data_IF_977966485937
#
_entry.id   IF_977966485937
#
_cell.length_a   1.000
_cell.length_b   1.000
_cell.length_c   1.000
_cell.angle_alpha   90.00
_cell.angle_beta   90.00
_cell.angle_gamma   90.00
#
_symmetry.space_group_name_H-M   'P 1'
#
loop_
_entity.id
_entity.type
_entity.pdbx_description
1 polymer ?
#
# COMPACT_ATOMS: atom_id res chain seq x y z
N UNK A 1 -8.74 13.20 -44.84
CA UNK A 1 -9.08 12.55 -43.29
C UNK A 1 -8.06 12.29 -42.66
N UNK A 2 -7.45 13.47 -41.77
CA UNK A 2 -6.61 12.99 -40.48
C UNK A 2 -7.06 12.03 -39.70
N UNK A 3 -6.55 11.20 -39.54
CA UNK A 3 -6.77 10.25 -38.59
C UNK A 3 -6.24 11.10 -36.99
N UNK A 4 -7.56 11.85 -36.68
CA UNK A 4 -7.13 12.06 -35.31
C UNK A 4 -6.53 11.15 -34.08
N UNK A 5 -5.20 10.92 -34.13
CA UNK A 5 -4.74 10.62 -32.76
C UNK A 5 -5.27 10.77 -32.23
N UNK A 6 -5.91 9.56 -31.04
CA UNK A 6 -6.53 9.92 -29.89
C UNK A 6 -5.40 10.25 -29.37
N UNK A 7 -5.27 11.12 -28.22
CA UNK A 7 -4.57 11.28 -26.99
C UNK A 7 -4.65 10.50 -26.24
N UNK A 8 -3.08 10.11 -26.15
CA UNK A 8 -3.16 8.89 -24.57
C UNK A 8 -3.35 9.29 -23.74
N UNK A 9 -3.69 10.94 -23.52
CA UNK A 9 -4.56 11.29 -22.04
C UNK A 9 -5.51 11.40 -22.12
N UNK A 10 -5.76 11.02 -20.39
CA UNK A 10 -7.78 11.06 -20.37
C UNK A 10 -8.05 12.44 -20.39
N UNK A 11 -9.06 12.07 -20.87
CA UNK A 11 -10.11 13.57 -21.20
C UNK A 11 -10.82 14.02 -19.47
N UNK A 12 -10.12 15.19 -19.47
CA UNK A 12 -10.82 15.87 -18.28
C UNK A 12 -12.16 16.63 -18.18
N UNK A 13 -13.40 16.35 -18.75
CA UNK A 13 -14.62 17.06 -19.05
C UNK A 13 -15.22 16.86 -18.09
N UNK A 14 -14.68 17.21 -16.60
CA UNK A 14 -15.20 17.57 -15.34
C UNK A 14 -16.58 16.66 -14.50
N UNK A 15 -16.05 15.18 -15.46
CA UNK A 15 -17.13 14.22 -15.21
C UNK A 15 -15.63 13.21 -13.87
N UNK A 16 -16.10 12.51 -12.61
CA UNK A 16 -15.68 11.66 -12.30
C UNK A 16 -15.03 10.65 -13.07
N UNK A 17 -13.94 10.52 -13.51
CA UNK A 17 -13.15 9.58 -14.30
C UNK A 17 -13.10 8.09 -13.31
N UNK A 18 -14.13 7.17 -13.78
CA UNK A 18 -13.95 5.88 -13.04
C UNK A 18 -12.86 5.06 -13.39
N UNK A 19 -12.50 3.74 -12.21
CA UNK A 19 -11.77 3.14 -12.67
C UNK A 19 -12.28 1.93 -13.40
N UNK A 20 -11.06 1.82 -14.65
CA UNK A 20 -11.12 0.97 -15.59
C UNK A 20 -10.75 -0.41 -14.84
N UNK A 21 -11.61 -1.17 -15.63
CA UNK A 21 -11.19 -3.08 -15.77
C UNK A 21 -9.98 -3.40 -15.83
N UNK A 22 -8.87 -2.98 -16.36
CA UNK A 22 -7.68 -2.92 -16.76
C UNK A 22 -6.87 -2.46 -15.34
N UNK A 23 -7.16 -1.35 -15.28
CA UNK A 23 -6.61 -0.71 -13.51
C UNK A 23 -6.96 -1.38 -12.26
N UNK A 24 -8.29 -2.30 -12.45
CA UNK A 24 -8.71 -3.53 -10.98
C UNK A 24 -7.94 -4.07 -11.45
N UNK A 25 -7.79 -5.06 -12.56
CA UNK A 25 -7.01 -6.24 -13.33
C UNK A 25 -5.21 -5.96 -12.38
N UNK A 26 -4.70 -4.73 -12.80
CA UNK A 26 -3.76 -4.50 -12.07
C UNK A 26 -3.87 -4.22 -10.56
N UNK A 27 -4.85 -3.46 -10.42
CA UNK A 27 -4.73 -3.72 -8.32
C UNK A 27 -4.84 -5.33 -7.73
N UNK A 28 -5.54 -6.50 -8.57
CA UNK A 28 -5.86 -7.63 -8.30
C UNK A 28 -4.16 -8.39 -8.57
N UNK A 29 -3.28 -8.53 -9.21
CA UNK A 29 -1.96 -8.99 -9.74
C UNK A 29 -1.05 -8.52 -8.76
N UNK A 30 -1.25 -7.31 -8.12
CA UNK A 30 -0.40 -6.42 -7.40
C UNK A 30 -0.56 -6.85 -5.85
N UNK A 31 -2.05 -7.32 -5.95
CA UNK A 31 -2.45 -7.69 -4.20
C UNK A 31 -1.77 -8.98 -3.75
N UNK A 32 -0.90 -9.71 -5.11
CA UNK A 32 -0.68 -10.78 -4.58
C UNK A 32 1.01 -10.55 -4.08
N UNK A 33 1.83 -9.56 -4.50
CA UNK A 33 3.02 -8.87 -3.72
C UNK A 33 2.66 -8.75 -1.97
N UNK A 34 1.45 -8.04 -1.81
CA UNK A 34 1.03 -7.93 -0.38
C UNK A 34 1.14 -9.04 0.12
N UNK A 35 0.31 -10.43 -0.32
CA UNK A 35 0.13 -11.50 0.53
C UNK A 35 1.92 -12.14 0.59
N UNK A 36 2.74 -12.31 -0.42
CA UNK A 36 3.88 -12.78 -0.56
C UNK A 36 5.02 -12.06 0.65
N UNK A 37 4.74 -10.95 0.87
CA UNK A 37 5.36 -9.84 1.62
C UNK A 37 4.67 -10.09 3.16
N UNK A 38 3.61 -10.50 3.71
CA UNK A 38 2.83 -11.05 4.79
C UNK A 38 3.14 -12.40 4.99
N UNK A 39 3.86 -13.38 4.10
CA UNK A 39 4.34 -14.55 4.49
C UNK A 39 6.22 -14.73 4.32
N UNK A 40 6.68 -13.45 3.47
CA UNK A 40 8.13 -13.32 4.11
C UNK A 40 8.24 -12.69 5.38
N UNK A 41 7.24 -11.98 6.11
CA UNK A 41 7.85 -11.00 7.90
C UNK A 41 6.92 -12.44 8.48
N UNK A 42 5.99 -13.45 8.43
CA UNK A 42 5.66 -14.46 9.19
C UNK A 42 6.71 -15.61 9.61
N UNK A 43 7.52 -15.86 8.12
CA UNK A 43 8.70 -16.75 7.96
C UNK A 43 9.89 -16.40 8.76
N UNK A 44 9.98 -14.75 8.92
CA UNK A 44 11.19 -14.16 9.24
C UNK A 44 11.00 -13.45 10.33
N UNK A 45 10.14 -13.61 11.79
CA UNK A 45 10.09 -12.93 13.00
C UNK A 45 11.27 -12.40 13.72
N UNK A 46 12.26 -11.41 12.74
CA UNK A 46 13.57 -10.99 13.14
C UNK A 46 13.45 -9.99 12.80
N UNK A 47 14.29 -8.73 13.92
CA UNK A 47 14.47 -7.14 13.52
C UNK A 47 15.27 -7.25 12.26
N UNK A 48 15.85 -8.37 11.64
CA UNK A 48 16.80 -8.35 9.98
C UNK A 48 15.00 -8.15 9.20
N UNK A 49 14.58 -9.54 9.48
CA UNK A 49 13.18 -9.85 8.52
C UNK A 49 12.26 -8.35 8.63
N UNK A 50 12.24 -8.28 9.66
CA UNK A 50 11.40 -7.00 9.54
C UNK A 50 11.79 -5.53 8.40
N UNK A 51 13.41 -5.33 8.73
CA UNK A 51 13.73 -4.52 7.78
C UNK A 51 13.61 -4.59 6.50
N UNK A 52 14.05 -5.71 6.09
CA UNK A 52 13.77 -6.36 4.65
C UNK A 52 12.43 -6.51 3.96
N UNK A 53 11.23 -6.88 4.55
CA UNK A 53 10.65 -6.91 4.30
C UNK A 53 9.35 -5.16 4.33
N UNK A 54 10.34 -4.41 4.74
CA UNK A 54 9.85 -3.07 4.93
C UNK A 54 10.43 -2.38 3.71
N UNK A 55 11.49 -2.89 3.16
CA UNK A 55 12.46 -2.24 1.78
C UNK A 55 11.52 -2.61 1.23
N UNK A 56 11.49 -3.87 0.48
CA UNK A 56 10.34 -4.64 -0.56
C UNK A 56 8.88 -3.69 -0.59
N UNK A 57 8.20 -3.71 0.80
CA UNK A 57 7.26 -2.78 1.05
C UNK A 57 7.13 -2.01 -0.13
N UNK A 58 8.01 -1.10 0.85
CA UNK A 58 8.35 0.09 -0.21
C UNK A 58 8.47 0.52 -1.11
N UNK A 59 9.31 -0.55 -1.88
CA UNK A 59 9.74 -0.50 -3.31
C UNK A 59 7.94 -1.12 -4.33
N UNK A 60 7.32 -2.26 -3.39
CA UNK A 60 6.26 -2.45 -4.14
C UNK A 60 5.17 -1.51 -4.11
N UNK A 61 5.06 -1.19 -2.90
CA UNK A 61 4.08 0.45 -3.19
C UNK A 61 4.95 1.39 -4.01
N UNK A 62 5.80 1.78 -4.35
CA UNK A 62 6.36 2.83 -4.84
C UNK A 62 6.01 1.97 -6.86
N UNK A 63 5.80 1.13 -6.57
CA UNK A 63 5.81 0.86 -8.10
C UNK A 63 4.14 0.60 -8.53
N UNK A 64 3.39 0.02 -7.52
CA UNK A 64 2.26 0.54 -7.62
C UNK A 64 1.60 2.10 -7.81
N UNK A 65 2.16 2.25 -6.81
CA UNK A 65 1.81 3.81 -6.66
C UNK A 65 2.30 4.66 -8.32
N UNK A 66 3.29 4.46 -8.78
CA UNK A 66 3.97 5.48 -9.66
C UNK A 66 2.79 4.79 -10.64
N UNK A 67 2.51 3.88 -11.17
CA UNK A 67 1.45 3.22 -12.10
C UNK A 67 0.21 3.50 -12.05
N UNK A 68 -0.70 3.90 -10.64
CA UNK A 68 -1.60 4.48 -10.51
C UNK A 68 -1.03 5.86 -10.80
N UNK A 69 -0.36 6.80 -10.49
CA UNK A 69 -0.35 8.18 -11.32
C UNK A 69 -0.29 8.03 -12.37
N UNK A 70 0.46 7.43 -13.11
CA UNK A 70 0.69 7.39 -14.88
C UNK A 70 -1.12 6.87 -15.44
N UNK A 71 -1.80 5.93 -14.88
CA UNK A 71 -3.27 5.96 -15.36
C UNK A 71 -4.12 7.01 -14.96
N UNK A 72 -4.03 7.54 -14.04
CA UNK A 72 -4.27 8.87 -13.64
C UNK A 72 -4.39 9.98 -14.33
N UNK A 73 -2.71 9.84 -15.28
CA UNK A 73 -3.07 10.80 -16.68
C UNK A 73 -3.28 10.33 -17.82
N UNK A 74 -3.26 9.02 -18.27
CA UNK A 74 -3.14 8.62 -19.39
C UNK A 74 -4.36 7.61 -19.05
N UNK A 75 -5.40 7.43 -20.71
CA UNK A 75 -6.18 6.34 -20.64
C UNK A 75 -5.86 4.81 -20.62
N UNK A 76 -6.09 4.02 -20.15
CA UNK A 76 -5.66 2.41 -20.16
C UNK A 76 -6.53 1.66 -20.89
N UNK A 77 -7.31 2.61 -21.30
CA UNK A 77 -8.49 1.99 -22.74
C UNK A 77 -7.59 2.47 -24.31
N UNK A 78 -6.96 3.06 -23.87
CA UNK A 78 -5.84 3.31 -25.23
C UNK A 78 -5.30 2.28 -25.52
N UNK A 79 -5.06 1.29 -26.72
CA UNK A 79 -4.48 -0.11 -26.94
C UNK A 79 -2.81 0.28 -26.41
N UNK A 80 -1.83 0.93 -26.93
CA UNK A 80 -0.90 1.20 -26.51
C UNK A 80 -0.84 1.28 -24.81
N UNK A 81 -1.24 1.92 -23.94
CA UNK A 81 -0.92 1.88 -22.69
C UNK A 81 -1.41 0.75 -22.06
N UNK A 82 -2.62 0.17 -22.37
CA UNK A 82 -3.28 -0.92 -22.27
C UNK A 82 -2.74 -2.19 -22.71
N UNK A 83 -1.31 -2.42 -23.79
CA UNK A 83 -0.38 -3.27 -23.92
C UNK A 83 0.38 -3.46 -22.58
N UNK A 84 1.43 -2.09 -22.26
CA UNK A 84 2.43 -1.79 -21.32
C UNK A 84 1.50 -2.16 -20.14
N UNK A 85 0.40 -1.87 -19.86
CA UNK A 85 -0.28 -2.16 -18.35
C UNK A 85 0.34 -3.97 -17.99
N UNK A 86 -0.23 -4.62 -19.57
CA UNK A 86 -0.42 -5.93 -19.53
C UNK A 86 0.81 -5.72 -18.99
N UNK A 87 1.85 -5.78 -19.51
CA UNK A 87 3.41 -6.42 -19.45
C UNK A 87 3.80 -5.77 -18.04
N UNK A 88 3.27 -4.65 -17.72
CA UNK A 88 3.72 -4.48 -16.47
C UNK A 88 3.28 -5.35 -15.17
N UNK A 89 1.69 -5.84 -15.52
CA UNK A 89 1.22 -6.76 -14.58
C UNK A 89 1.84 -8.36 -14.55
N UNK A 90 2.81 -8.79 -15.95
CA UNK A 90 3.42 -9.72 -15.89
C UNK A 90 4.83 -9.20 -14.80
N UNK A 91 5.30 -8.08 -15.19
CA UNK A 91 6.46 -7.85 -14.38
C UNK A 91 6.55 -7.69 -12.79
N UNK A 92 5.20 -7.16 -12.70
CA UNK A 92 4.87 -7.16 -11.08
C UNK A 92 4.50 -8.55 -10.25
N UNK A 93 4.12 -9.41 -11.14
CA UNK A 93 3.78 -11.03 -10.79
C UNK A 93 5.07 -11.82 -10.58
N UNK A 94 5.73 -11.27 -11.73
CA UNK A 94 7.45 -12.36 -11.79
C UNK A 94 8.61 -11.68 -10.52
N UNK A 95 8.08 -10.36 -10.07
CA UNK A 95 8.69 -9.83 -8.90
C UNK A 95 7.75 -10.22 -7.63
N UNK A 96 6.35 -9.90 -7.94
CA UNK A 96 5.78 -10.40 -6.37
C UNK A 96 6.20 -11.94 -5.99
N UNK A 97 6.16 -13.21 -7.10
CA UNK A 97 6.76 -14.42 -7.27
C UNK A 97 8.12 -14.37 -6.83
N UNK A 98 8.95 -13.39 -6.66
CA UNK A 98 10.33 -13.15 -6.54
C UNK A 98 10.99 -12.73 -4.60
N UNK A 99 9.76 -12.40 -4.30
CA UNK A 99 9.61 -11.70 -3.02
C UNK A 99 9.89 -12.43 -1.87
N UNK A 100 9.69 -13.78 -1.25
CA UNK A 100 10.15 -14.45 -0.46
C UNK A 100 11.52 -15.07 -0.50
N UNK A 101 12.14 -15.03 -1.67
CA UNK A 101 13.63 -15.33 -2.01
C UNK A 101 14.49 -14.24 -2.31
N UNK A 102 13.76 -12.80 -2.55
CA UNK A 102 14.26 -11.07 -2.67
C UNK A 102 15.84 -11.05 -1.95
N UNK A 103 15.88 -11.47 -0.41
CA UNK A 103 17.13 -11.51 0.03
C UNK A 103 18.02 -12.85 -0.33
N UNK A 104 17.79 -13.32 -1.12
CA UNK A 104 18.46 -15.12 -1.44
C UNK A 104 18.68 -14.93 -2.87
N UNK A 105 18.25 -16.36 -3.35
CA UNK A 105 18.70 -16.19 -5.01
C UNK A 105 17.99 -15.60 -6.02
N UNK A 106 16.80 -15.11 -5.60
CA UNK A 106 15.93 -14.28 -6.66
C UNK A 106 16.11 -12.67 -6.33
N UNK A 107 16.86 -12.90 -5.77
CA UNK A 107 17.38 -11.18 -5.65
C UNK A 107 17.56 -9.81 -6.75
N UNK A 108 18.28 -11.10 -8.24
CA UNK A 108 18.23 -10.42 -9.54
C UNK A 108 17.20 -10.23 -10.00
N UNK A 109 16.22 -11.59 -10.01
CA UNK A 109 14.80 -11.51 -10.61
C UNK A 109 13.88 -10.56 -9.75
N UNK A 110 13.84 -10.22 -8.90
CA UNK A 110 13.08 -9.19 -8.08
C UNK A 110 14.16 -7.89 -8.93
N UNK A 111 14.97 -7.10 -8.60
CA UNK A 111 15.29 -5.95 -8.85
C UNK A 111 15.50 -5.60 -10.22
N UNK A 112 15.65 -6.65 -10.93
CA UNK A 112 15.42 -6.73 -12.98
C UNK A 112 13.85 -6.34 -13.00
N UNK A 113 12.71 -6.87 -12.78
CA UNK A 113 11.59 -6.77 -12.63
C UNK A 113 10.94 -5.55 -12.31
N UNK A 114 11.60 -5.04 -11.10
CA UNK A 114 11.03 -3.46 -10.39
C UNK A 114 11.65 -2.56 -10.90
N UNK A 115 13.07 -2.14 -11.31
CA UNK A 115 13.67 -1.27 -12.76
C UNK A 115 13.03 -1.28 -13.69
N UNK A 116 12.82 -2.65 -14.86
CA UNK A 116 12.23 -2.66 -15.52
C UNK A 116 10.91 -1.71 -15.72
N UNK A 117 10.38 -2.50 -14.15
CA UNK A 117 9.07 -1.73 -13.92
C UNK A 117 9.13 -0.23 -13.90
N UNK A 118 9.13 0.10 -13.12
CA UNK A 118 10.00 1.57 -12.94
C UNK A 118 10.56 2.54 -14.25
N UNK A 119 11.42 2.04 -14.88
CA UNK A 119 12.27 2.83 -15.98
C UNK A 119 11.40 2.57 -17.35
N UNK A 120 10.92 1.43 -17.42
CA UNK A 120 10.33 1.25 -18.81
C UNK A 120 8.50 1.89 -19.09
N UNK A 121 7.56 2.10 -17.90
CA UNK A 121 6.51 2.63 -17.79
C UNK A 121 7.43 4.08 -18.06
N UNK A 122 7.99 4.59 -17.25
CA UNK A 122 8.60 6.05 -17.25
C UNK A 122 8.87 6.22 -18.90
N UNK A 123 9.81 5.73 -19.21
CA UNK A 123 10.25 5.91 -20.70
C UNK A 123 9.47 5.89 -21.75
N UNK A 124 8.22 4.79 -21.32
CA UNK A 124 7.13 5.06 -22.52
C UNK A 124 6.67 5.99 -22.68
N UNK A 125 6.14 6.73 -21.26
CA UNK A 125 5.45 7.72 -20.96
C UNK A 125 6.47 8.91 -21.70
N UNK A 126 7.33 9.28 -21.28
CA UNK A 126 8.84 10.47 -22.00
C UNK A 126 8.88 10.49 -23.50
N UNK A 127 8.85 9.09 -24.42
CA UNK A 127 9.16 8.93 -25.54
C UNK A 127 7.32 9.16 -26.61
N UNK A 128 6.00 9.26 -25.75
CA UNK A 128 4.51 9.47 -26.12
C UNK A 128 3.79 11.10 -25.69
N UNK A 129 4.81 11.50 -24.97
CA UNK A 129 4.25 12.85 -24.53
C UNK A 129 5.38 14.12 -25.16
N UNK A 130 4.58 15.06 -25.90
CA UNK A 130 5.07 16.05 -26.09
C UNK A 130 6.13 16.76 -25.10
N UNK A 131 7.88 17.03 -25.91
CA UNK A 131 9.00 17.25 -24.87
C UNK A 131 8.77 18.83 -24.21
N UNK A 132 7.74 19.81 -25.25
CA UNK A 132 7.69 21.03 -24.38
C UNK A 132 6.35 20.81 -23.45
N UNK A 133 6.14 19.49 -22.21
CA UNK A 133 5.26 20.00 -21.42
C UNK A 133 5.18 20.03 -20.19
N UNK A 134 5.44 20.55 -19.02
CA UNK A 134 6.23 20.52 -17.56
C UNK A 134 5.97 19.11 -17.24
N UNK A 135 4.72 17.91 -17.31
CA UNK A 135 4.51 16.66 -17.25
C UNK A 135 5.94 15.87 -18.09
N UNK A 136 6.56 16.44 -19.41
CA UNK A 136 7.37 15.23 -19.70
C UNK A 136 8.93 15.94 -19.06
N UNK A 137 8.74 17.01 -18.65
CA UNK A 137 10.45 17.15 -18.17
C UNK A 137 10.06 16.86 -16.64
N UNK A 138 9.09 16.72 -15.63
CA UNK A 138 8.84 16.07 -14.75
C UNK A 138 9.24 14.21 -15.15
N UNK A 139 8.32 13.77 -15.85
CA UNK A 139 8.85 12.52 -16.40
C UNK A 139 10.42 12.27 -16.39
N UNK A 140 11.08 12.91 -17.19
CA UNK A 140 12.71 13.15 -17.32
C UNK A 140 13.48 13.10 -15.97
N UNK A 141 12.92 13.89 -14.89
CA UNK A 141 13.43 14.00 -13.62
C UNK A 141 13.41 12.35 -12.99
N UNK A 142 11.98 12.25 -13.27
CA UNK A 142 11.60 10.84 -12.49
C UNK A 142 12.56 9.67 -13.07
N UNK A 143 13.17 9.54 -14.48
CA UNK A 143 13.95 8.24 -15.14
C UNK A 143 15.28 8.79 -14.98
N UNK A 144 15.64 9.89 -14.64
CA UNK A 144 16.77 10.04 -14.03
C UNK A 144 16.94 9.73 -12.46
N UNK A 145 16.24 10.28 -11.76
CA UNK A 145 15.88 9.35 -10.44
C UNK A 145 15.78 7.28 -10.10
N UNK A 146 14.90 7.27 -11.48
CA UNK A 146 14.49 5.54 -10.91
C UNK A 146 15.89 4.98 -11.94
N UNK A 147 16.79 5.62 -12.79
CA UNK A 147 18.00 4.96 -13.18
C UNK A 147 19.30 4.84 -12.45
N UNK A 148 19.27 5.98 -11.22
CA UNK A 148 20.04 6.04 -10.22
C UNK A 148 19.55 5.26 -9.12
N UNK A 149 18.43 4.60 -8.73
CA UNK A 149 18.07 4.07 -8.15
C UNK A 149 17.77 2.86 -8.57
N UNK A 150 17.67 2.34 -9.66
CA UNK A 150 18.21 1.48 -10.21
C UNK A 150 19.19 0.89 -10.37
N UNK A 151 20.12 1.46 -10.74
CA UNK A 151 21.78 1.27 -10.20
C UNK A 151 22.17 0.18 -8.58
N UNK A 152 21.40 1.01 -8.16
CA UNK A 152 21.64 0.45 -6.66
C UNK A 152 20.67 -0.75 -6.31
N UNK A 153 19.43 -0.84 -6.95
CA UNK A 153 18.81 -2.01 -7.42
C UNK A 153 19.51 -3.66 -7.70
N UNK A 154 20.49 -3.06 -8.93
CA UNK A 154 20.72 -4.29 -9.39
C UNK A 154 22.05 -4.29 -8.71
N UNK A 155 22.80 -3.63 -8.06
CA UNK A 155 24.04 -3.52 -7.52
C UNK A 155 24.24 -4.30 -6.37
N UNK A 156 22.81 -4.34 -5.74
CA UNK A 156 22.09 -5.34 -4.56
C UNK A 156 21.81 -6.52 -4.72
N UNK A 157 21.28 -7.01 -6.20
CA UNK A 157 21.38 -8.22 -6.25
C UNK A 157 22.46 -9.06 -6.75
N UNK A 158 23.56 -8.12 -7.06
CA UNK A 158 25.16 -8.93 -7.01
C UNK A 158 25.79 -8.93 -5.64
N UNK A 159 25.53 -8.10 -4.73
CA UNK A 159 25.91 -8.14 -3.28
C UNK A 159 25.79 -9.38 -2.38
N UNK A 160 26.21 -9.11 -1.42
CA UNK A 160 25.44 -10.32 -0.16
C UNK A 160 25.08 -9.68 0.26
N UNK A 161 24.40 -10.37 1.41
CA UNK A 161 23.10 -10.17 1.91
C UNK A 161 23.26 -8.59 2.89
N UNK A 162 24.31 -8.60 3.58
CA UNK A 162 24.34 -6.94 4.00
C UNK A 162 24.44 -5.77 3.14
N UNK A 163 25.21 -5.68 1.97
CA UNK A 163 25.56 -5.29 1.18
C UNK A 163 24.27 -4.73 0.37
N UNK A 164 23.39 -6.24 -0.09
CA UNK A 164 21.83 -6.07 -0.87
C UNK A 164 21.52 -5.19 0.10
N UNK A 165 21.14 -5.32 1.45
CA UNK A 165 19.53 -4.52 2.19
C UNK A 165 20.59 -3.06 2.31
N UNK A 166 21.72 -2.66 2.64
CA UNK A 166 22.23 -1.47 2.45
C UNK A 166 22.00 -0.60 1.25
N UNK A 167 22.21 -1.34 0.00
CA UNK A 167 22.09 -1.06 -1.90
C UNK A 167 20.40 -0.64 -1.45
N UNK A 168 19.22 -1.48 -1.28
CA UNK A 168 18.16 -1.92 -1.49
C UNK A 168 17.33 -0.48 -0.72
N UNK A 169 18.26 -0.58 0.39
CA UNK A 169 17.84 0.52 1.53
C UNK A 169 17.99 2.14 1.24
N UNK A 170 19.48 2.13 0.12
CA UNK A 170 19.76 3.32 -0.52
C UNK A 170 18.83 3.12 -1.34
N UNK A 171 18.39 2.44 -2.76
CA UNK A 171 17.74 2.45 -3.43
C UNK A 171 16.36 3.60 -3.08
N UNK A 172 15.63 2.95 -2.21
CA UNK A 172 14.52 3.22 -1.36
C UNK A 172 13.95 4.25 -0.96
N UNK A 173 14.96 4.94 -0.55
CA UNK A 173 15.40 6.48 0.63
C UNK A 173 15.50 7.16 -0.72
N UNK A 174 16.37 7.10 -2.01
CA UNK A 174 16.37 8.05 -3.33
C UNK A 174 14.86 8.00 -3.84
N UNK A 175 14.00 7.10 -3.67
CA UNK A 175 12.83 7.59 -4.22
C UNK A 175 11.79 7.67 -3.79
N UNK A 176 11.89 8.28 -2.38
CA UNK A 176 10.72 8.54 -1.87
C UNK A 176 11.42 10.14 -1.31
N UNK A 177 12.49 10.37 -1.52
CA UNK A 177 13.24 11.36 -1.56
C UNK A 177 13.13 12.34 -2.82
N UNK A 178 13.09 11.78 -3.78
CA UNK A 178 12.74 12.18 -4.96
C UNK A 178 11.62 12.98 -4.97
N UNK A 179 10.54 12.94 -4.69
CA UNK A 179 9.15 13.60 -4.66
C UNK A 179 9.09 14.77 -4.00
N UNK A 180 9.80 14.44 -2.62
CA UNK A 180 9.73 15.43 -1.30
C UNK A 180 10.55 16.29 -2.17
N UNK A 181 11.66 16.38 -2.82
CA UNK A 181 12.81 17.47 -3.23
C UNK A 181 11.93 17.74 -4.66
N UNK A 182 10.57 17.52 -5.23
CA UNK A 182 9.84 18.04 -6.92
C UNK A 182 10.82 17.25 -7.72
N UNK A 183 11.32 16.10 -7.49
CA UNK A 183 12.72 15.41 -8.44
C UNK A 183 13.27 16.31 -8.90
N UNK A 184 14.49 17.62 -8.02
CA UNK A 184 15.56 18.10 -7.80
C UNK A 184 16.65 17.21 -8.60
N UNK A 185 17.12 17.03 -9.87
CA UNK A 185 17.82 16.79 -9.94
C UNK A 185 19.17 17.34 -10.88
N UNK A 186 20.08 17.40 -10.95
CA UNK A 186 21.74 18.20 -11.13
C UNK A 186 21.39 18.59 -12.75
N UNK A 187 21.12 19.47 -13.05
CA UNK A 187 20.98 19.79 -14.66
C UNK A 187 19.96 19.45 -15.82
N UNK A 188 18.40 19.15 -14.61
CA UNK A 188 17.59 19.14 -15.33
C UNK A 188 16.26 20.10 -14.17
N UNK A 189 16.82 20.85 -13.30
CA UNK A 189 16.49 21.78 -12.44
C UNK A 189 14.46 20.66 -11.61
N UNK A 190 13.50 21.55 -10.81
CA UNK A 190 12.70 21.34 -10.23
C UNK A 190 11.73 21.16 -10.63
N UNK A 191 10.55 20.01 -10.34
CA UNK A 191 9.25 20.44 -10.23
C UNK A 191 8.43 21.11 -9.11
N UNK A 192 7.51 21.80 -9.46
CA UNK A 192 6.59 21.95 -8.42
C UNK A 192 4.67 20.95 -8.08
N UNK A 193 4.41 21.20 -6.90
CA UNK A 193 3.82 20.15 -7.04
C UNK A 193 2.04 20.43 -7.36
N UNK A 194 1.98 21.96 -7.93
CA UNK A 194 1.01 22.54 -8.69
C UNK A 194 1.43 21.61 -10.30
N UNK A 195 2.10 21.56 -10.88
CA UNK A 195 2.33 20.79 -12.10
C UNK A 195 1.82 19.48 -12.08
N UNK A 196 1.93 18.77 -11.22
CA UNK A 196 1.44 17.45 -10.52
C UNK A 196 -0.50 17.29 -10.75
N UNK A 197 -0.70 18.14 -12.20
CA UNK A 197 -2.27 18.20 -12.60
C UNK A 197 -3.17 16.21 -12.44
N UNK A 198 -3.60 16.35 -11.47
CA UNK A 198 -4.08 14.95 -11.12
C UNK A 198 -5.76 14.68 -10.42
N UNK A 199 -6.17 13.70 -10.92
CA UNK A 199 -7.89 14.05 -10.58
C UNK A 199 -8.09 13.13 -9.76
N UNK A 200 -8.44 14.04 -8.06
CA UNK A 200 -8.18 13.47 -6.76
C UNK A 200 -9.46 12.41 -6.43
N UNK A 201 -10.02 12.73 -7.20
CA UNK A 201 -11.48 11.23 -7.00
C UNK A 201 -11.20 10.27 -7.11
N UNK A 202 -10.44 10.26 -8.71
CA UNK A 202 -9.84 8.49 -9.53
C UNK A 202 -8.75 8.04 -8.44
N UNK A 203 -7.69 8.62 -8.16
CA UNK A 203 -6.97 8.52 -7.16
C UNK A 203 -7.20 8.36 -5.62
N UNK A 204 -8.22 8.60 -5.21
CA UNK A 204 -8.67 8.02 -3.74
C UNK A 204 -9.35 6.65 -3.99
N UNK A 205 -10.00 6.45 -5.25
CA UNK A 205 -11.09 5.13 -5.46
C UNK A 205 -10.18 4.46 -5.92
N UNK A 206 -8.81 4.55 -6.83
CA UNK A 206 -7.92 3.24 -7.09
C UNK A 206 -7.45 3.16 -5.37
N UNK A 207 -7.17 3.74 -5.02
CA UNK A 207 -6.56 3.56 -3.11
C UNK A 207 -7.90 2.60 -2.47
N UNK A 208 -8.97 2.88 -2.32
CA UNK A 208 -10.01 2.37 -1.79
C UNK A 208 -10.48 1.07 -2.18
N UNK A 209 -10.20 1.01 -3.19
CA UNK A 209 -10.51 -0.28 -4.78
C UNK A 209 -8.84 -1.45 -3.67
N UNK A 210 -7.89 -0.53 -3.97
CA UNK A 210 -7.12 -1.76 -3.56
C UNK A 210 -6.59 -1.70 -1.88
N UNK A 211 -6.79 -0.99 -0.61
CA UNK A 211 -7.96 -1.64 0.21
C UNK A 211 -8.67 -2.72 0.29
N UNK A 212 -9.85 -2.50 -0.54
CA UNK A 212 -11.00 -3.76 -0.60
C UNK A 212 -10.22 -5.21 -0.66
N UNK A 213 -9.17 -4.76 -2.21
CA UNK A 213 -8.50 -5.82 -2.62
C UNK A 213 -7.55 -6.87 -1.50
N UNK A 214 -6.74 -5.47 -1.04
CA UNK A 214 -6.01 -5.81 0.45
C UNK A 214 -6.44 -7.19 1.36
N UNK A 215 -7.78 -6.23 1.91
CA UNK A 215 -8.66 -6.92 3.03
C UNK A 215 -9.23 -8.25 2.22
N UNK A 216 -9.70 -8.77 1.41
CA UNK A 216 -10.05 -9.47 0.69
C UNK A 216 -9.18 -11.08 0.46
N UNK A 217 -8.17 -10.80 -0.09
CA UNK A 217 -6.77 -11.19 0.22
C UNK A 217 -6.43 -11.75 0.96
N UNK A 218 -6.78 -11.01 2.08
CA UNK A 218 -6.13 -11.77 3.64
C UNK A 218 -7.25 -12.81 4.37
N UNK A 219 -8.71 -12.64 3.70
CA UNK A 219 -9.82 -13.38 3.56
C UNK A 219 -9.52 -14.71 2.66
N UNK A 220 -9.18 -14.36 1.47
CA UNK A 220 -8.55 -15.98 0.50
C UNK A 220 -7.29 -16.62 1.17
N UNK A 221 -6.51 -15.88 1.57
CA UNK A 221 -5.20 -16.36 2.55
C UNK A 221 -6.23 -17.21 3.63
N UNK A 222 -6.83 -16.75 4.13
CA UNK A 222 -7.41 -17.44 5.58
C UNK A 222 -7.79 -18.62 5.13
N UNK A 223 -8.69 -18.62 3.95
CA UNK A 223 -10.01 -19.58 4.07
C UNK A 223 -9.03 -20.97 2.92
N UNK A 224 -7.96 -20.50 2.31
CA UNK A 224 -6.74 -21.44 1.82
C UNK A 224 -6.42 -22.33 3.28
N UNK A 225 -5.97 -21.32 3.80
CA UNK A 225 -5.30 -22.18 4.93
C UNK A 225 -6.49 -22.99 5.68
N UNK A 226 -7.73 -22.84 5.92
CA UNK A 226 -8.96 -24.27 6.44
C UNK A 226 -8.97 -24.73 5.47
N UNK A 227 -9.18 -24.52 3.87
CA UNK A 227 -9.70 -25.73 2.85
C UNK A 227 -8.37 -26.80 2.92
N UNK A 228 -6.94 -26.43 3.31
CA UNK A 228 -5.79 -27.68 3.56
C UNK A 228 -5.85 -28.16 4.73
N UNK A 229 -6.90 -27.81 5.75
CA UNK A 229 -7.12 -28.52 6.95
C UNK A 229 -7.93 -29.84 7.15
N UNK A 230 -7.42 -30.84 7.47
CA UNK A 230 -8.37 -32.35 7.47
C UNK A 230 -9.58 -32.43 8.64
N UNK A 231 -9.14 -31.10 9.46
CA UNK A 231 -10.37 -31.69 10.30
C UNK A 231 -10.73 -29.87 10.93
N UNK A 232 -11.87 -29.72 11.12
CA UNK A 232 -12.22 -28.33 11.32
C UNK A 232 -12.19 -28.23 12.83
N UNK A 233 -11.78 -27.78 13.87
CA UNK A 233 -11.15 -28.27 15.08
C UNK A 233 -12.23 -26.15 15.53
N UNK A 234 -12.82 -26.65 16.55
CA UNK A 234 -12.85 -25.43 17.04
C UNK A 234 -11.99 -24.35 17.83
N UNK A 235 -10.70 -24.54 17.99
CA UNK A 235 -9.74 -23.35 18.06
C UNK A 235 -9.41 -22.70 16.50
N UNK A 236 -9.54 -23.87 15.33
CA UNK A 236 -8.97 -23.04 13.89
C UNK A 236 -10.46 -22.47 13.54
N UNK A 237 -11.65 -22.54 14.05
CA UNK A 237 -13.21 -21.97 13.64
C UNK A 237 -13.11 -20.92 13.96
N UNK A 238 -12.51 -20.70 15.88
CA UNK A 238 -12.87 -19.44 16.48
C UNK A 238 -11.62 -18.30 15.96
N UNK A 239 -10.34 -19.11 15.39
CA UNK A 239 -9.16 -18.29 14.73
C UNK A 239 -9.77 -17.38 13.63
N UNK A 240 -10.47 -18.07 12.64
CA UNK A 240 -10.62 -18.09 11.38
C UNK A 240 -12.23 -16.71 12.29
N UNK A 241 -13.43 -16.82 12.72
CA UNK A 241 -14.05 -15.79 13.18
C UNK A 241 -13.32 -14.48 13.73
N UNK A 242 -12.36 -14.77 14.58
CA UNK A 242 -11.08 -13.53 14.94
C UNK A 242 -11.03 -12.73 14.03
N UNK A 243 -10.26 -13.25 12.74
CA UNK A 243 -9.92 -13.24 11.58
C UNK A 243 -10.92 -12.31 10.67
N UNK A 244 -11.53 -13.09 10.32
CA UNK A 244 -13.05 -12.47 9.34
C UNK A 244 -13.73 -10.92 10.53
N UNK A 245 -13.82 -10.80 11.77
CA UNK A 245 -14.14 -10.08 12.04
C UNK A 245 -13.40 -8.84 12.32
N UNK A 246 -11.81 -9.28 12.51
CA UNK A 246 -10.98 -8.19 12.65
C UNK A 246 -10.87 -7.40 11.18
N UNK A 247 -10.99 -8.52 9.94
CA UNK A 247 -10.76 -7.76 8.58
C UNK A 247 -12.18 -6.47 8.93
N UNK A 248 -13.31 -7.12 9.35
CA UNK A 248 -15.19 -5.92 9.01
C UNK A 248 -14.25 -5.08 9.65
N UNK A 249 -13.83 -5.03 10.81
CA UNK A 249 -13.56 -4.05 11.59
C UNK A 249 -12.69 -3.31 11.24
N UNK A 250 -11.04 -3.69 10.36
CA UNK A 250 -10.45 -2.53 9.58
C UNK A 250 -11.37 -1.72 8.42
N UNK A 251 -11.98 -3.18 7.63
CA UNK A 251 -13.01 -2.73 6.85
C UNK A 251 -14.10 -1.44 6.90
N UNK A 252 -14.71 -1.19 8.54
CA UNK A 252 -15.36 -0.17 8.90
C UNK A 252 -14.59 1.19 9.12
N UNK A 253 -13.33 0.95 9.78
CA UNK A 253 -12.22 1.86 10.58
C UNK A 253 -12.13 2.49 9.30
N UNK A 254 -11.78 2.24 7.53
CA UNK A 254 -11.50 2.62 6.76
C UNK A 254 -12.76 3.44 5.84
N UNK A 255 -13.42 2.30 5.77
CA UNK A 255 -14.75 2.98 4.73
C UNK A 255 -16.18 3.61 5.91
N UNK A 256 -15.66 3.26 7.17
CA UNK A 256 -16.70 4.33 7.44
C UNK A 256 -16.28 5.79 8.21
N UNK A 257 -15.10 5.84 7.80
CA UNK A 257 -14.72 7.36 7.36
C UNK A 257 -15.31 7.88 5.88
N UNK A 258 -15.87 8.95 5.66
CA UNK A 258 -16.81 9.03 4.23
C UNK A 258 -15.56 9.28 3.09
N UNK A 259 -15.46 8.50 2.26
CA UNK A 259 -14.57 8.57 0.98
C UNK A 259 -15.04 9.84 0.64
N UNK A 260 -16.09 10.42 0.20
CA UNK A 260 -16.93 11.50 -0.23
C UNK A 260 -16.11 12.28 0.16
N UNK A 261 -15.51 12.91 1.35
CA UNK A 261 -15.19 14.22 2.50
C UNK A 261 -13.45 13.68 1.54
N UNK A 262 -13.12 12.54 2.13
CA UNK A 262 -11.80 13.02 1.12
C UNK A 262 -11.26 12.96 -0.24
N UNK A 263 -12.57 12.82 -1.23
CA UNK A 263 -12.19 13.27 -2.42
C UNK A 263 -12.38 14.70 -2.07
N UNK A 264 -13.80 15.27 -1.96
CA UNK A 264 -13.68 16.21 -1.62
C UNK A 264 -13.27 17.28 -1.42
N UNK A 265 -11.93 16.88 -0.51
CA UNK A 265 -10.89 18.08 0.17
C UNK A 265 -9.56 17.55 -0.94
N UNK A 266 -9.82 17.09 -1.57
CA UNK A 266 -8.93 16.65 -2.86
C UNK A 266 -8.76 17.17 -3.51
N UNK A 267 -9.83 17.39 -4.52
CA UNK A 267 -10.61 18.11 -5.10
C UNK A 267 -10.98 19.54 -5.03
N UNK A 268 -10.82 20.08 -3.84
CA UNK A 268 -11.24 21.79 -3.54
C UNK A 268 -10.37 22.19 -3.12
N UNK A 269 -9.14 21.49 -2.99
CA UNK A 269 -7.41 22.23 -2.29
C UNK A 269 -6.87 23.03 -3.37
N UNK A 270 -5.90 23.98 -3.13
CA UNK A 270 -5.39 24.68 -4.08
C UNK A 270 -4.18 24.14 -4.65
N UNK A 271 -3.73 22.82 -4.06
CA UNK A 271 -2.51 21.92 -4.42
C UNK A 271 -2.94 20.30 -4.19
N UNK A 272 -3.84 20.26 -5.44
CA UNK A 272 -4.20 18.97 -5.30
C UNK A 272 -3.15 18.20 -5.20
N UNK A 273 -2.17 18.01 -6.14
CA UNK A 273 -1.08 17.03 -5.92
C UNK A 273 -0.17 17.06 -4.76
N UNK A 274 -0.13 18.08 -3.77
CA UNK A 274 0.64 17.23 -2.45
C UNK A 274 -0.17 16.78 -1.58
N UNK A 275 -1.65 17.21 -1.90
CA UNK A 275 -2.77 16.79 -0.83
C UNK A 275 -2.69 14.98 -1.35
N UNK A 276 -2.42 14.89 -2.45
CA UNK A 276 -2.64 13.07 -3.67
C UNK A 276 -1.34 12.74 -3.09
N UNK A 277 -0.03 13.14 -2.67
CA UNK A 277 0.77 12.98 -2.56
C UNK A 277 0.83 12.53 -0.69
N UNK A 278 0.36 13.18 -0.11
CA UNK A 278 0.22 12.74 1.02
C UNK A 278 -1.30 11.43 1.32
N UNK A 279 -1.66 11.72 0.52
CA UNK A 279 -3.30 10.96 0.61
C UNK A 279 -1.79 9.02 0.24
N UNK A 280 -1.62 9.24 -0.81
CA UNK A 280 -0.51 8.11 -1.14
C UNK A 280 0.32 7.33 -0.07
N UNK A 281 0.98 8.64 0.69
CA UNK A 281 2.05 8.04 1.68
C UNK A 281 1.14 7.61 3.21
N UNK A 282 -0.14 7.87 3.20
CA UNK A 282 -0.72 7.66 4.30
C UNK A 282 -1.61 6.39 4.26
N UNK A 283 -1.84 6.33 3.12
CA UNK A 283 -2.22 4.66 1.94
C UNK A 283 -0.78 3.47 2.69
N UNK A 284 0.40 3.45 2.09
CA UNK A 284 1.50 3.00 2.71
C UNK A 284 1.50 2.33 4.09
N UNK A 285 1.09 3.41 5.03
CA UNK A 285 1.07 3.21 6.46
C UNK A 285 -0.26 1.79 6.35
N UNK A 286 -1.79 2.47 5.97
CA UNK A 286 -2.59 1.30 5.87
C UNK A 286 -2.70 0.07 5.71
N UNK A 287 -1.92 -0.68 4.65
CA UNK A 287 -1.92 -1.34 3.99
C UNK A 287 -0.62 -1.78 4.97
N UNK A 288 0.48 -1.28 4.40
CA UNK A 288 1.17 -1.78 5.66
C UNK A 288 0.72 -2.20 7.11
N UNK A 289 -0.26 -1.88 7.84
CA UNK A 289 -0.78 -1.97 8.81
C UNK A 289 -1.87 -3.53 8.31
N UNK A 290 -2.02 -3.53 7.21
CA UNK A 290 -3.35 -4.47 6.80
C UNK A 290 -2.09 -5.67 6.52
N UNK A 291 -1.20 -5.86 6.12
CA UNK A 291 0.31 -7.37 6.27
C UNK A 291 0.66 -7.38 7.09
N UNK A 292 0.59 -6.29 8.48
CA UNK A 292 0.95 -6.86 9.71
C UNK A 292 0.05 -7.77 10.75
N UNK A 293 -1.48 -7.01 10.05
CA UNK A 293 -2.58 -7.65 10.82
C UNK A 293 -2.45 -9.47 10.17
N UNK A 294 -2.36 -9.60 9.14
CA UNK A 294 -2.60 -10.65 7.97
C UNK A 294 -1.53 -11.80 8.89
N UNK A 295 -0.23 -11.23 8.96
CA UNK A 295 1.13 -12.10 9.82
C UNK A 295 0.28 -12.55 11.33
N UNK A 296 -0.21 -11.55 11.82
CA UNK A 296 -0.84 -11.76 13.52
C UNK A 296 -2.25 -13.22 12.89
N UNK A 297 -3.14 -13.20 12.00
CA UNK A 297 -4.03 -13.72 11.71
C UNK A 297 -3.45 -15.37 11.37
N UNK A 298 -2.71 -15.21 10.81
CA UNK A 298 -1.86 -16.56 10.14
C UNK A 298 -1.13 -17.28 11.42
N UNK A 299 -0.53 -16.30 12.13
CA UNK A 299 -0.10 -17.03 13.69
C UNK A 299 -1.28 -17.61 14.18
N UNK A 300 -1.83 -17.10 14.01
CA UNK A 300 -3.42 -17.65 15.52
C UNK A 300 -4.33 -18.82 14.91
N UNK A 301 -4.31 -18.56 13.05
CA UNK A 301 -4.69 -20.18 12.36
C UNK A 301 -3.66 -21.03 12.64
N UNK A 302 -2.72 -20.93 12.45
CA UNK A 302 -1.22 -22.28 12.45
C UNK A 302 -1.38 -22.92 13.46
N UNK A 303 -0.95 -21.73 14.97
CA UNK A 303 -0.96 -22.50 16.15
C UNK A 303 -1.89 -22.02 17.59
N UNK A 304 -3.07 -21.88 17.59
CA UNK A 304 -4.15 -21.33 18.20
C UNK A 304 -3.75 -21.39 19.59
N UNK A 305 -3.32 -22.81 19.90
CA UNK A 305 -3.25 -23.47 21.31
C UNK A 305 -1.95 -22.65 22.26
N UNK A 306 -0.30 -22.33 20.95
CA UNK A 306 0.91 -21.89 21.40
C UNK A 306 0.67 -20.86 21.61
N UNK A 307 1.50 -20.86 22.86
CA UNK A 307 2.01 -19.80 23.49
C UNK A 307 2.71 -18.74 22.43
N UNK A 308 2.54 -17.24 23.12
CA UNK A 308 2.63 -16.44 22.02
C UNK A 308 4.45 -15.74 22.23
N UNK A 309 5.37 -16.56 21.35
CA UNK A 309 6.70 -15.71 22.16
C UNK A 309 6.92 -14.21 21.53
N UNK A 310 7.89 -13.62 22.44
CA UNK A 310 8.24 -12.18 22.04
C UNK A 310 7.77 -11.41 20.86
N UNK A 311 8.34 -12.30 19.43
CA UNK A 311 8.20 -12.04 18.17
C UNK A 311 7.16 -11.92 17.72
N UNK A 312 6.09 -12.90 18.02
CA UNK A 312 4.46 -13.03 17.90
C UNK A 312 3.53 -12.08 18.43
N UNK A 313 4.13 -11.70 19.41
CA UNK A 313 3.62 -10.76 20.28
C UNK A 313 3.61 -9.18 19.93
N UNK A 314 4.70 -9.21 19.86
CA UNK A 314 5.26 -7.51 19.03
C UNK A 314 4.52 -7.33 17.69
N UNK A 315 4.07 -8.31 16.97
CA UNK A 315 3.93 -8.36 15.29
C UNK A 315 2.61 -8.53 15.10
N UNK A 316 1.91 -9.18 16.47
CA UNK A 316 0.01 -9.11 16.60
C UNK A 316 -0.31 -7.89 16.89
N UNK A 317 0.53 -7.33 17.90
CA UNK A 317 0.46 -5.75 18.17
C UNK A 317 0.51 -4.62 17.52
N UNK A 318 1.87 -5.09 16.66
CA UNK A 318 2.03 -3.80 15.36
C UNK A 318 1.13 -3.81 14.62
N UNK A 319 0.47 -4.68 13.97
CA UNK A 319 -0.57 -4.71 12.74
C UNK A 319 -1.38 -3.48 13.27
N UNK A 320 -2.36 -3.99 14.24
CA UNK A 320 -3.51 -3.26 14.75
C UNK A 320 -2.61 -1.57 14.81
N UNK A 321 -1.75 -1.27 15.59
CA UNK A 321 -1.00 0.18 15.94
C UNK A 321 -0.89 0.68 14.91
N UNK A 322 -0.04 0.30 13.66
CA UNK A 322 0.30 0.79 12.33
C UNK A 322 -1.29 1.06 11.35
N UNK A 323 -2.12 0.40 11.42
CA UNK A 323 -3.47 0.36 10.84
C UNK A 323 -4.22 2.18 11.18
N UNK A 324 -3.99 2.06 12.47
CA UNK A 324 -5.12 3.01 13.72
C UNK A 324 -4.03 4.16 13.48
N UNK A 325 -2.44 4.22 13.85
CA UNK A 325 -1.71 5.34 13.17
C UNK A 325 -2.29 5.71 12.15
N UNK A 326 -1.98 5.17 10.86
CA UNK A 326 -2.32 5.54 9.71
C UNK A 326 -3.77 6.06 9.35
N UNK A 327 -4.88 5.61 9.83
CA UNK A 327 -6.23 5.75 10.05
C UNK A 327 -6.41 7.16 10.85
N UNK A 328 -5.51 7.25 12.29
CA UNK A 328 -5.48 8.56 12.49
C UNK A 328 -4.67 9.51 12.03
N UNK A 329 -3.67 9.27 11.03
CA UNK A 329 -3.12 10.52 9.93
C UNK A 329 -4.32 10.77 8.82
N UNK A 330 -4.60 9.70 8.36
CA UNK A 330 -5.67 9.96 7.62
C UNK A 330 -7.10 10.90 7.77
N UNK A 331 -7.59 10.78 8.78
CA UNK A 331 -8.44 11.62 9.47
C UNK A 331 -7.56 12.91 9.58
N UNK A 332 -6.92 13.14 10.69
CA UNK A 332 -6.10 14.51 10.71
C UNK A 332 -6.02 15.02 9.20
N UNK A 333 -5.55 14.25 8.18
CA UNK A 333 -5.79 15.06 6.86
C UNK A 333 -6.41 15.52 5.88
N UNK A 334 -8.06 14.88 6.32
CA UNK A 334 -9.65 15.18 6.06
C UNK A 334 -10.25 16.05 6.63
N UNK A 335 -10.15 16.12 8.05
CA UNK A 335 -11.19 16.26 8.94
C UNK A 335 -10.32 17.49 9.95
N UNK A 336 -8.94 17.49 9.76
CA UNK A 336 -8.08 18.38 10.77
C UNK A 336 -7.75 18.08 12.37
N UNK A 337 -8.33 17.04 12.38
CA UNK A 337 -8.38 16.39 13.87
C UNK A 337 -7.81 14.63 13.90
N UNK A 338 -7.06 14.33 15.07
CA UNK A 338 -6.76 12.97 15.67
C UNK A 338 -7.86 12.75 16.30
N UNK A 339 -8.82 11.39 15.83
CA UNK A 339 -9.51 10.84 16.42
C UNK A 339 -9.19 10.16 18.02
N UNK A 340 -9.38 10.77 19.29
CA UNK A 340 -9.49 9.94 20.30
C UNK A 340 -9.81 8.50 20.55
N UNK A 341 -10.17 8.18 20.14
CA UNK A 341 -10.65 6.59 19.34
C UNK A 341 -9.76 6.01 19.05
N UNK A 342 -8.77 6.60 18.31
CA UNK A 342 -7.71 6.01 17.63
C UNK A 342 -6.36 5.86 18.47
N UNK A 343 -5.98 6.95 19.44
CA UNK A 343 -5.21 7.05 20.60
C UNK A 343 -5.24 6.55 21.43
N UNK A 344 -6.34 5.91 21.78
CA UNK A 344 -7.02 4.90 23.07
C UNK A 344 -6.39 3.71 21.98
N UNK A 345 -6.93 3.40 21.36
CA UNK A 345 -7.05 2.32 20.60
C UNK A 345 -5.43 1.35 20.37
N UNK A 346 -4.63 2.62 19.85
CA UNK A 346 -3.22 2.37 19.94
C UNK A 346 -2.15 2.18 21.16
N UNK A 347 -2.87 3.07 22.47
CA UNK A 347 -2.06 2.39 23.61
C UNK A 347 -2.89 1.14 24.21
N UNK A 348 -3.70 0.79 24.02
CA UNK A 348 -4.60 -0.42 24.38
C UNK A 348 -3.50 -1.31 23.72
N UNK A 349 -3.64 -1.45 22.16
CA UNK A 349 -2.80 -2.46 21.83
C UNK A 349 -1.19 -2.63 22.31
N UNK A 350 -0.50 -1.32 22.57
CA UNK A 350 0.73 -1.45 23.15
C UNK A 350 0.73 -1.78 24.65
N UNK A 351 -0.54 -1.62 25.45
CA UNK A 351 -0.63 -2.60 26.74
C UNK A 351 -0.88 -3.30 26.98
N UNK A 352 -1.39 -4.11 25.57
CA UNK A 352 -1.51 -5.94 25.02
C UNK A 352 0.01 -6.53 25.16
N UNK A 353 0.74 -5.72 24.41
CA UNK A 353 2.22 -6.42 24.57
C UNK A 353 2.65 -6.98 25.85
N UNK A 354 2.73 -6.49 26.53
CA UNK A 354 3.21 -7.34 27.55
C UNK A 354 2.26 -8.16 28.80
N UNK A 355 0.95 -8.56 28.47
CA UNK A 355 0.17 -9.18 28.64
C UNK A 355 0.08 -10.79 27.58
N UNK A 356 0.68 -10.02 26.68
CA UNK A 356 0.51 -11.14 25.76
C UNK A 356 1.25 -12.38 25.30
N UNK A 357 2.74 -12.17 26.12
CA UNK A 357 3.29 -13.27 26.65
C UNK A 357 3.05 -14.14 27.51
N UNK A 358 1.87 -14.10 28.32
CA UNK A 358 1.73 -15.26 29.47
C UNK A 358 0.11 -15.88 28.32
N UNK A 359 0.21 -15.18 27.05
CA UNK A 359 -1.39 -15.33 26.25
C UNK A 359 -1.02 -16.71 25.42
N UNK A 360 -1.90 -17.31 24.85
CA UNK A 360 -1.80 -17.95 23.93
C UNK A 360 -2.01 -17.20 22.42
N UNK A 361 -1.93 -17.79 20.85
CA UNK A 361 -2.18 -17.03 19.90
C UNK A 361 -3.28 -16.65 19.62
N UNK A 362 -4.27 -17.58 20.08
CA UNK A 362 -6.11 -17.27 19.93
C UNK A 362 -6.63 -16.07 20.61
N UNK A 363 -6.07 -16.35 21.99
CA UNK A 363 -6.49 -15.15 22.99
C UNK A 363 -5.93 -13.61 22.20
N UNK A 364 -4.30 -13.81 21.81
CA UNK A 364 -3.84 -12.81 21.65
C UNK A 364 -5.15 -11.91 19.90
N UNK A 365 -5.06 -12.83 19.07
CA UNK A 365 -6.16 -12.68 17.81
C UNK A 365 -7.20 -12.07 18.12
N UNK A 366 -7.97 -12.53 19.58
CA UNK A 366 -9.18 -12.20 19.74
C UNK A 366 -8.97 -10.54 19.87
N UNK A 367 -8.12 -10.17 21.47
CA UNK A 367 -8.12 -9.10 22.03
C UNK A 367 -7.34 -8.17 21.13
N UNK A 368 -6.94 -8.38 19.88
CA UNK A 368 -6.70 -7.54 19.05
C UNK A 368 -8.09 -7.20 18.05
N UNK A 369 -8.60 -8.18 17.55
CA UNK A 369 -9.57 -7.88 16.96
C UNK A 369 -10.70 -7.20 17.71
N UNK A 370 -11.13 -7.55 18.60
CA UNK A 370 -12.07 -6.95 19.62
C UNK A 370 -11.76 -5.22 19.88
N UNK A 371 -10.56 -5.13 20.11
CA UNK A 371 -9.74 -4.08 20.12
C UNK A 371 -10.07 -2.98 18.95
N UNK A 372 -9.90 -3.73 18.01
CA UNK A 372 -10.28 -2.50 16.41
C UNK A 372 -11.58 -2.62 16.30
N UNK A 373 -12.38 -3.88 16.82
CA UNK A 373 -13.84 -3.39 17.13
C UNK A 373 -14.34 -2.77 17.26
N UNK A 374 -14.06 -2.74 18.95
CA UNK A 374 -14.54 -1.69 19.55
C UNK A 374 -13.85 0.30 19.43
N UNK A 375 -12.75 0.49 18.57
CA UNK A 375 -12.39 1.41 17.81
C UNK A 375 -13.37 1.99 17.09
N UNK A 376 -13.86 0.93 16.44
CA UNK A 376 -14.71 1.03 15.32
C UNK A 376 -15.78 1.52 15.51
N UNK A 377 -16.28 0.76 16.52
CA UNK A 377 -18.21 0.82 17.18
C UNK A 377 -17.73 2.53 17.91
N UNK A 378 -16.40 2.99 18.90
CA UNK A 378 -16.99 4.11 19.36
C UNK A 378 -16.59 5.18 18.31
N UNK A 379 -16.15 5.17 17.16
CA UNK A 379 -16.25 5.84 16.23
C UNK A 379 -17.04 6.41 15.35
N UNK A 380 -18.14 4.84 14.99
CA UNK A 380 -19.37 5.03 14.47
C UNK A 380 -20.24 6.04 15.72
N UNK A 381 -20.62 6.46 16.57
CA UNK A 381 -20.87 6.43 17.74
C UNK A 381 -20.95 7.96 17.77
N UNK A 382 -19.46 8.34 18.21
CA UNK A 382 -18.98 9.92 18.06
C UNK A 382 -19.08 10.37 16.74
N UNK A 383 -19.19 9.87 15.80
CA UNK A 383 -19.68 10.59 14.43
C UNK A 383 -21.44 10.97 14.11
N UNK A 384 -22.45 10.02 14.45
CA UNK A 384 -23.47 9.88 15.00
C UNK A 384 -23.82 11.22 16.01
N UNK A 385 -23.16 11.42 16.88
CA UNK A 385 -23.83 12.92 17.81
C UNK A 385 -23.08 13.65 17.27
N UNK A 386 -21.99 14.28 16.81
CA UNK A 386 -21.68 15.23 16.14
C UNK A 386 -22.57 15.86 15.36
N UNK A 387 -23.12 17.22 15.86
CA UNK A 387 -23.76 17.98 14.93
C UNK A 387 -23.37 17.89 13.40
N UNK A 388 -24.70 17.97 12.97
CA UNK A 388 -24.12 18.02 11.18
C UNK A 388 -23.59 19.28 10.86
N UNK A 389 -22.08 19.53 10.55
CA UNK A 389 -21.40 21.05 10.37
C UNK A 389 -21.86 21.28 8.91
N UNK A 390 -22.73 22.70 9.19
CA UNK A 390 -23.74 23.37 8.22
C UNK A 390 -22.74 24.30 7.58
N UNK A 391 -22.58 23.76 5.93
CA UNK A 391 -22.01 23.80 4.95
C UNK A 391 -21.50 25.40 5.15
N UNK A 392 -20.05 25.52 5.22
CA UNK A 392 -19.57 26.85 4.82
C UNK A 392 -18.66 26.57 3.57
#
# INVERSE_FOLDING_TARGET
MTATRRSILRNRDGHHARVTYEELFFDLVYVFAVTQLSHLLLHHLSPVGALETLILWFAVWLGWQYTCWVTNWFDPENPRLRGVLFVLMLLALMMAAAIPEAFGDRGLVFAACYVTLQLGRTLFVIFHLDRGTPLAANYRRMAAWFTLSGCFWIAGAFAGHEGRLALWGIAVLLEYVAPMTGFAFPGLGRSQTSEWTIEGGHLAERCQLFVIVALGETLLATGATLGRDQSWSTPILSALGATFLGTLALWWLYFGTSSKDATAKITTSDDPGRIGAWFNYVHAILVGGIIVCAVGNDLAMEHPGGHASLPQVLVIAAGPILYLAGSAIYRRVVYGRVPASHLAGILAALALAPIGLNANLLTMGWCTTLLLAAVAIWESQTRRTAPAIAGR
#
